data_IF_081783416127
#
_entry.id   IF_081783416127
#
_cell.length_a   1.000
_cell.length_b   1.000
_cell.length_c   1.000
_cell.angle_alpha   90.00
_cell.angle_beta   90.00
_cell.angle_gamma   90.00
#
_symmetry.space_group_name_H-M   'P 1'
#
loop_
_entity.id
_entity.type
_entity.pdbx_description
1 polymer ?
#
# COMPACT_ATOMS: atom_id res chain seq x y z
N UNK A 1 16.38 8.06 14.32
CA UNK A 1 15.69 6.75 14.37
C UNK A 1 14.44 6.57 13.77
N UNK A 2 14.87 5.31 12.92
CA UNK A 2 13.46 4.65 12.50
C UNK A 2 12.61 4.56 13.24
N UNK A 3 10.86 4.89 13.63
CA UNK A 3 10.34 4.31 14.89
C UNK A 3 9.72 3.49 14.13
N UNK A 4 9.65 2.22 13.90
CA UNK A 4 8.95 1.22 13.51
C UNK A 4 7.73 0.92 13.73
N UNK A 5 7.22 1.61 14.57
CA UNK A 5 6.07 1.36 15.41
C UNK A 5 5.21 2.83 16.78
N UNK A 6 5.04 3.91 16.56
CA UNK A 6 4.56 5.03 17.38
C UNK A 6 3.79 4.40 18.09
N UNK A 7 2.86 2.73 18.00
CA UNK A 7 2.40 2.71 18.85
C UNK A 7 3.01 1.91 20.37
N UNK A 8 4.68 1.43 19.77
CA UNK A 8 5.42 0.89 20.30
C UNK A 8 5.58 2.07 21.46
N UNK A 9 6.12 2.82 20.79
CA UNK A 9 7.03 4.39 21.35
C UNK A 9 5.65 4.73 23.07
N UNK A 10 4.46 5.02 22.59
CA UNK A 10 3.34 5.24 23.34
C UNK A 10 3.42 3.90 24.55
N UNK A 11 3.63 2.60 24.19
CA UNK A 11 2.97 2.02 25.11
C UNK A 11 4.51 1.63 26.16
N UNK A 12 5.22 2.46 25.98
CA UNK A 12 6.59 2.30 26.30
C UNK A 12 6.66 2.62 27.81
N UNK A 13 6.25 3.81 28.02
CA UNK A 13 6.03 4.33 29.43
C UNK A 13 5.18 3.31 30.34
N UNK A 14 4.09 2.65 29.91
CA UNK A 14 3.09 1.69 30.76
C UNK A 14 3.44 0.55 31.07
N UNK A 15 4.11 -0.05 29.88
CA UNK A 15 5.12 -1.14 30.21
C UNK A 15 5.76 -1.19 31.34
N UNK A 16 7.18 0.20 31.22
CA UNK A 16 7.78 0.31 32.63
C UNK A 16 6.90 0.26 34.02
N UNK A 17 5.47 1.06 34.05
CA UNK A 17 5.17 1.02 34.68
C UNK A 17 4.24 -0.16 35.15
N UNK A 18 4.32 -1.36 34.59
CA UNK A 18 3.74 -2.70 34.40
C UNK A 18 4.91 -3.45 35.21
N UNK A 19 5.76 -3.31 34.93
CA UNK A 19 7.31 -3.89 35.38
C UNK A 19 7.93 -3.28 37.25
N UNK A 20 7.04 -1.70 37.57
CA UNK A 20 7.22 -1.18 38.50
C UNK A 20 6.47 -1.93 39.49
N UNK A 21 5.09 -1.67 38.94
CA UNK A 21 4.10 -2.04 40.07
C UNK A 21 3.98 -3.87 40.75
N UNK A 22 4.45 -4.35 39.13
CA UNK A 22 4.59 -5.96 39.66
C UNK A 22 6.02 -6.33 40.13
N UNK A 23 7.07 -5.77 39.97
CA UNK A 23 8.42 -5.67 41.21
C UNK A 23 7.64 -5.56 42.46
N UNK A 24 6.82 -4.30 42.65
CA UNK A 24 6.25 -4.02 44.04
C UNK A 24 5.39 -5.25 44.66
N UNK A 25 4.14 -5.98 43.90
CA UNK A 25 3.24 -6.69 44.02
C UNK A 25 4.26 -8.08 44.43
N UNK A 26 4.88 -8.44 43.35
CA UNK A 26 5.46 -9.69 43.91
C UNK A 26 7.09 -9.81 44.85
N UNK A 27 7.79 -8.71 44.72
CA UNK A 27 9.23 -9.18 45.36
C UNK A 27 9.41 -7.93 46.96
N UNK A 28 8.05 -7.31 46.91
CA UNK A 28 7.59 -5.90 48.38
C UNK A 28 6.55 -6.48 49.13
N UNK A 29 5.98 -7.39 48.66
CA UNK A 29 4.66 -8.18 48.93
C UNK A 29 3.62 -7.03 49.29
N UNK A 30 3.46 -5.86 48.50
CA UNK A 30 2.80 -4.54 48.55
C UNK A 30 1.40 -4.76 47.40
N UNK A 31 0.52 -5.33 47.93
CA UNK A 31 -0.51 -5.61 47.88
C UNK A 31 -1.67 -4.57 47.35
N UNK A 32 -1.23 -3.32 47.86
CA UNK A 32 -2.01 -2.37 47.02
C UNK A 32 -1.38 -1.44 45.89
N UNK A 33 -0.58 -2.80 45.53
CA UNK A 33 0.04 -1.92 44.14
C UNK A 33 -0.64 -3.01 42.71
N UNK A 34 -1.54 -3.69 43.35
CA UNK A 34 -2.25 -4.53 42.55
C UNK A 34 -3.40 -4.39 41.75
N UNK A 35 -4.12 -3.41 42.03
CA UNK A 35 -4.99 -2.55 41.07
C UNK A 35 -4.56 -1.49 39.82
N UNK A 36 -3.16 -1.15 40.37
CA UNK A 36 -2.48 -0.40 39.42
C UNK A 36 -1.86 -1.10 38.24
N UNK A 37 -1.23 -2.22 38.66
CA UNK A 37 -0.79 -3.66 37.96
C UNK A 37 -1.97 -3.86 36.78
N UNK A 38 -3.05 -4.06 37.13
CA UNK A 38 -4.18 -4.77 36.26
C UNK A 38 -4.48 -3.25 35.13
N UNK A 39 -4.49 -2.04 36.06
CA UNK A 39 -4.90 -0.83 35.44
C UNK A 39 -3.73 -0.80 33.63
N UNK A 40 -2.10 -0.85 34.31
CA UNK A 40 -1.52 -0.39 33.49
C UNK A 40 -1.40 -1.93 32.62
N UNK A 41 -1.46 -2.72 32.94
CA UNK A 41 -0.93 -3.96 31.83
C UNK A 41 -2.45 -3.77 31.33
N UNK A 42 -3.90 -3.74 31.09
CA UNK A 42 -4.85 -3.20 30.56
C UNK A 42 -4.50 -2.09 29.33
N UNK A 43 -4.57 -1.03 30.11
CA UNK A 43 -4.00 -0.29 28.48
C UNK A 43 -2.88 -0.53 27.57
N UNK A 44 -1.71 -1.48 28.17
CA UNK A 44 -0.97 -1.55 27.33
C UNK A 44 -1.24 -2.61 26.39
N UNK A 45 -2.01 -3.64 27.03
CA UNK A 45 -2.82 -4.68 25.88
C UNK A 45 -3.70 -3.85 24.95
N UNK A 46 -4.85 -2.76 25.11
CA UNK A 46 -5.21 -2.04 24.51
C UNK A 46 -4.20 -1.31 23.57
N UNK A 47 -3.28 -1.06 24.20
CA UNK A 47 -2.13 -0.25 22.99
C UNK A 47 -2.04 -1.53 21.98
N UNK A 48 -1.46 -1.65 22.34
CA UNK A 48 -0.85 -3.35 22.07
C UNK A 48 -1.82 -3.55 20.74
N UNK A 49 -2.90 -4.37 20.81
CA UNK A 49 -4.35 -4.22 19.69
C UNK A 49 -4.68 -3.93 18.88
N UNK A 50 -4.24 -2.07 19.53
CA UNK A 50 -4.87 -1.15 18.40
C UNK A 50 -3.78 -0.41 18.11
N UNK A 51 -2.28 -1.06 17.99
CA UNK A 51 -0.98 -0.25 17.42
C UNK A 51 -1.25 -0.68 15.62
N UNK A 52 -2.09 -1.39 14.97
CA UNK A 52 -2.05 -1.43 13.75
C UNK A 52 -3.10 0.19 13.11
N UNK A 53 -4.02 0.34 14.21
CA UNK A 53 -4.70 1.46 13.43
C UNK A 53 -3.97 2.86 13.96
N UNK A 54 -3.56 3.07 15.31
CA UNK A 54 -2.48 3.80 15.49
C UNK A 54 -1.50 4.73 14.67
N UNK A 55 -0.66 3.00 14.12
CA UNK A 55 0.28 3.42 13.25
C UNK A 55 0.13 3.88 12.12
N UNK A 56 -1.50 3.45 11.47
CA UNK A 56 -1.84 4.13 10.46
C UNK A 56 -2.47 5.53 10.12
N UNK A 57 -2.78 5.86 11.32
CA UNK A 57 -3.23 6.91 11.83
C UNK A 57 -2.16 8.05 11.74
N UNK A 58 -1.06 8.05 12.62
CA UNK A 58 0.81 8.52 12.64
C UNK A 58 1.17 8.73 11.34
N UNK A 59 1.18 7.50 10.78
CA UNK A 59 1.65 7.45 9.08
C UNK A 59 0.85 8.28 8.10
N UNK A 60 -0.45 8.19 8.11
CA UNK A 60 -1.45 9.31 7.36
C UNK A 60 -1.37 10.59 7.33
N UNK A 61 -1.19 11.23 8.69
CA UNK A 61 -1.05 12.45 9.44
C UNK A 61 0.39 13.06 9.13
N UNK A 62 1.43 12.25 8.81
CA UNK A 62 2.80 12.39 9.30
C UNK A 62 3.52 11.27 8.23
N UNK A 63 3.14 11.24 7.00
CA UNK A 63 3.85 10.82 6.18
C UNK A 63 5.59 10.60 5.70
N UNK A 64 6.28 10.09 5.78
CA UNK A 64 7.73 10.32 5.45
C UNK A 64 8.37 10.39 4.15
N UNK A 65 8.72 11.38 3.94
CA UNK A 65 9.49 11.53 2.30
C UNK A 65 10.34 10.14 1.60
N UNK A 66 10.33 9.83 0.98
CA UNK A 66 11.08 9.23 0.06
C UNK A 66 12.63 9.45 0.00
N UNK A 67 13.45 8.72 0.27
CA UNK A 67 14.81 8.46 0.19
C UNK A 67 15.47 9.03 -1.20
N UNK A 68 16.23 9.18 -1.26
CA UNK A 68 17.01 9.25 -2.98
C UNK A 68 16.95 8.23 -3.47
N UNK A 69 17.43 7.16 -2.87
CA UNK A 69 17.39 5.65 -3.75
C UNK A 69 16.23 5.31 -3.99
N UNK A 70 14.87 5.26 -3.18
CA UNK A 70 13.11 5.11 -3.31
C UNK A 70 12.74 6.41 -5.13
N UNK A 71 13.45 7.25 -4.83
CA UNK A 71 13.33 8.49 -5.79
C UNK A 71 13.56 8.14 -7.08
N UNK A 72 15.09 7.92 -6.60
CA UNK A 72 15.67 7.38 -8.00
C UNK A 72 14.97 6.36 -8.72
N UNK A 73 14.80 5.47 -7.97
CA UNK A 73 13.74 4.34 -8.26
C UNK A 73 12.68 4.14 -9.18
N UNK A 74 11.55 5.54 -8.32
CA UNK A 74 10.49 5.68 -8.97
C UNK A 74 10.49 6.34 -10.15
N UNK A 75 11.83 7.25 -10.19
CA UNK A 75 11.66 8.09 -11.26
C UNK A 75 12.04 7.05 -12.63
N UNK A 76 12.66 6.05 -12.41
CA UNK A 76 13.08 4.71 -13.42
C UNK A 76 12.05 3.95 -13.51
N UNK A 77 10.86 4.14 -13.09
CA UNK A 77 9.59 3.39 -13.87
C UNK A 77 8.37 4.00 -13.99
N UNK A 78 8.38 4.97 -13.87
CA UNK A 78 7.42 5.97 -13.77
C UNK A 78 7.40 7.07 -15.03
N UNK A 79 6.97 7.46 -15.84
CA UNK A 79 6.45 8.21 -16.87
C UNK A 79 5.91 9.48 -15.91
N UNK A 80 4.68 9.01 -15.30
CA UNK A 80 3.63 10.30 -14.85
C UNK A 80 4.04 10.51 -14.04
N UNK A 81 4.86 10.37 -13.13
CA UNK A 81 5.67 10.77 -11.94
C UNK A 81 6.83 11.87 -12.09
N UNK A 82 7.27 11.54 -12.96
CA UNK A 82 8.63 12.35 -13.56
C UNK A 82 7.57 13.57 -14.93
N UNK A 83 6.74 13.26 -14.76
CA UNK A 83 6.11 14.71 -15.32
C UNK A 83 4.79 15.67 -14.56
N UNK A 84 5.19 15.06 -12.79
CA UNK A 84 4.24 15.69 -12.10
C UNK A 84 5.61 17.60 -11.65
N UNK A 85 4.67 18.18 -10.87
CA UNK A 85 5.31 19.43 -10.42
C UNK A 85 5.61 19.10 -9.12
N UNK A 86 6.65 19.48 -8.42
CA UNK A 86 7.54 19.18 -7.24
C UNK A 86 6.37 18.77 -6.02
N UNK A 87 5.32 19.58 -6.18
CA UNK A 87 4.31 19.54 -5.00
C UNK A 87 3.35 18.48 -5.24
N UNK A 88 3.22 17.98 -6.46
CA UNK A 88 2.53 16.37 -6.89
C UNK A 88 3.48 15.78 -6.93
N UNK A 89 4.69 15.94 -6.97
CA UNK A 89 5.68 14.60 -6.91
C UNK A 89 5.65 14.40 -5.32
N UNK A 90 5.58 15.25 -4.67
CA UNK A 90 5.85 14.60 -3.18
C UNK A 90 4.37 14.30 -2.35
N UNK A 91 3.22 14.94 -3.27
CA UNK A 91 1.94 14.05 -2.87
C UNK A 91 1.72 13.11 -3.45
N UNK A 92 2.52 12.16 -4.48
CA UNK A 92 2.49 10.87 -4.98
C UNK A 92 3.58 10.13 -4.04
N UNK A 93 4.45 10.70 -3.39
CA UNK A 93 5.44 9.92 -3.03
C UNK A 93 4.92 9.54 -1.44
N UNK A 94 4.02 10.80 -0.79
CA UNK A 94 3.49 10.67 0.31
C UNK A 94 2.08 9.52 0.00
N UNK A 95 1.49 9.69 -0.48
CA UNK A 95 0.27 8.69 -1.09
C UNK A 95 0.94 7.50 -1.55
N UNK A 96 2.00 7.05 -1.87
CA UNK A 96 2.80 5.91 -2.14
C UNK A 96 3.15 4.98 -0.57
N UNK A 97 3.56 6.18 0.20
CA UNK A 97 4.37 5.92 1.44
C UNK A 97 3.36 5.37 2.09
N UNK A 98 2.22 5.88 2.85
CA UNK A 98 0.81 5.55 2.79
C UNK A 98 0.20 3.92 2.47
N UNK A 99 0.06 4.57 1.46
CA UNK A 99 -0.43 3.17 0.42
C UNK A 99 0.48 1.82 1.15
N UNK A 100 1.50 1.87 0.66
CA UNK A 100 2.51 0.63 0.98
C UNK A 100 2.07 0.49 2.45
N UNK A 101 2.14 0.93 3.55
CA UNK A 101 2.27 0.61 5.16
C UNK A 101 0.42 0.19 5.24
N UNK A 102 -0.20 1.05 4.33
CA UNK A 102 -1.80 0.31 4.61
C UNK A 102 -2.15 -1.20 4.31
N UNK A 103 -1.30 -1.57 3.50
CA UNK A 103 -1.85 -2.47 2.32
C UNK A 103 -1.18 -3.88 2.93
N UNK A 104 -1.38 -5.22 2.76
CA UNK A 104 -0.71 -6.19 2.77
C UNK A 104 -0.36 -6.93 1.63
N UNK A 105 0.68 -7.26 1.05
CA UNK A 105 1.87 -7.81 0.26
C UNK A 105 2.09 -8.61 0.36
N UNK A 106 2.08 -9.88 -0.74
CA UNK A 106 2.40 -11.05 -0.68
C UNK A 106 2.97 -11.34 -1.38
N UNK A 107 4.57 -12.19 -1.92
CA UNK A 107 5.24 -12.53 -2.56
C UNK A 107 5.11 -14.19 -2.63
N UNK A 108 3.85 -14.86 -3.84
CA UNK A 108 3.77 -16.47 -3.54
C UNK A 108 4.80 -16.95 -4.89
N UNK A 109 6.09 -17.83 -4.06
CA UNK A 109 6.78 -18.59 -4.81
C UNK A 109 6.93 -19.87 -4.52
N UNK A 110 7.72 -20.86 -4.02
CA UNK A 110 7.61 -21.89 -3.09
C UNK A 110 6.89 -22.19 -1.80
N UNK A 111 7.47 -20.68 -1.64
CA UNK A 111 7.01 -20.01 0.03
C UNK A 111 6.09 -18.95 0.16
N UNK A 112 5.03 -18.91 0.73
CA UNK A 112 4.70 -17.41 0.85
C UNK A 112 5.58 -16.36 1.68
N UNK A 113 5.53 -15.29 1.24
CA UNK A 113 6.79 -13.93 1.51
C UNK A 113 6.71 -12.89 1.47
N UNK A 114 7.12 -12.10 2.56
CA UNK A 114 6.21 -10.55 2.47
C UNK A 114 7.39 -10.33 1.06
N UNK A 115 6.43 -9.48 0.36
CA UNK A 115 6.88 -8.63 -0.80
C UNK A 115 8.26 -7.71 -0.74
N UNK A 116 9.59 -7.54 -1.12
CA UNK A 116 10.24 -6.59 -1.18
C UNK A 116 9.57 -4.87 -1.47
N UNK A 117 10.01 -4.03 -0.58
CA UNK A 117 9.66 -2.97 -0.71
C UNK A 117 9.92 -2.04 -1.79
N UNK A 118 10.84 -2.21 -3.22
CA UNK A 118 10.72 -1.88 -4.07
C UNK A 118 10.00 -2.42 -5.04
N UNK A 119 9.41 -3.76 -5.07
CA UNK A 119 8.13 -4.61 -5.74
C UNK A 119 6.99 -3.84 -5.35
N UNK A 120 6.55 -4.00 -4.32
CA UNK A 120 5.19 -2.70 -3.06
C UNK A 120 5.20 -1.11 -3.82
N UNK A 121 6.50 -0.27 -4.31
CA UNK A 121 6.31 0.61 -4.77
C UNK A 121 5.64 0.30 -6.35
N UNK A 122 6.23 -0.45 -6.67
CA UNK A 122 5.74 -0.58 -8.30
C UNK A 122 4.52 -1.09 -8.45
N UNK A 123 4.13 -1.86 -7.11
CA UNK A 123 2.23 -1.96 -7.54
C UNK A 123 1.70 -0.71 -7.11
N UNK A 124 2.19 -0.31 -5.65
CA UNK A 124 1.68 1.40 -5.16
C UNK A 124 1.85 2.63 -6.15
N UNK A 125 3.05 1.99 -7.52
CA UNK A 125 2.50 3.61 -8.26
C UNK A 125 1.92 3.10 -9.47
N UNK A 126 0.93 2.50 -9.55
CA UNK A 126 -0.22 2.09 -10.32
C UNK A 126 -1.45 2.24 -9.46
N UNK A 127 -1.37 1.98 -8.39
CA UNK A 127 -2.10 2.35 -7.71
C UNK A 127 -2.59 3.97 -7.63
N UNK A 128 -1.46 4.82 -7.09
CA UNK A 128 -1.74 5.84 -7.23
C UNK A 128 -1.71 6.99 -8.15
N UNK A 129 -1.38 6.18 -9.56
CA UNK A 129 -1.69 6.81 -10.67
C UNK A 129 -2.85 6.96 -10.56
N UNK A 130 -3.81 6.01 -10.59
CA UNK A 130 -5.12 5.68 -10.98
C UNK A 130 -5.82 6.85 -10.16
N UNK A 131 -6.00 7.08 -8.81
CA UNK A 131 -6.50 7.47 -7.78
C UNK A 131 -5.66 8.61 -7.46
N UNK A 132 -4.83 9.32 -8.32
CA UNK A 132 -3.52 10.66 -8.09
C UNK A 132 -4.49 11.83 -7.51
N UNK A 133 -5.35 12.34 -8.42
CA UNK A 133 -6.59 13.04 -8.42
C UNK A 133 -7.81 13.27 -7.53
N UNK A 134 -7.88 11.36 -6.82
CA UNK A 134 -8.92 11.22 -5.88
C UNK A 134 -8.65 10.97 -4.61
N UNK A 135 -9.46 11.09 -3.51
CA UNK A 135 -9.71 11.27 -2.12
C UNK A 135 -9.28 9.40 -1.54
N UNK A 136 -9.79 8.74 -2.75
CA UNK A 136 -10.14 7.49 -2.29
C UNK A 136 -8.59 6.27 -2.99
N UNK A 137 -7.88 6.99 -2.87
CA UNK A 137 -6.39 6.16 -3.47
C UNK A 137 -6.01 5.63 -2.59
N UNK A 138 -6.21 4.92 -1.38
CA UNK A 138 -6.60 4.03 -0.56
C UNK A 138 -7.35 2.45 -1.05
N UNK A 139 -8.26 2.62 -1.92
CA UNK A 139 -8.79 1.62 -2.65
C UNK A 139 -9.66 1.11 -1.44
N UNK A 140 -9.76 1.84 -0.45
CA UNK A 140 -10.89 1.04 0.73
C UNK A 140 -11.53 -0.27 1.25
N UNK A 141 -11.24 -1.46 1.27
CA UNK A 141 -11.37 -2.30 1.01
C UNK A 141 -10.98 -3.65 0.64
N UNK A 142 -9.95 -2.99 -0.51
CA UNK A 142 -9.09 -4.23 -0.93
C UNK A 142 -7.60 -3.90 -0.52
N UNK A 143 -7.31 -4.56 0.73
CA UNK A 143 -6.37 -4.75 1.44
C UNK A 143 -5.03 -5.71 1.18
N UNK A 144 -5.28 -6.25 0.37
CA UNK A 144 -4.27 -7.82 0.29
C UNK A 144 -3.75 -7.87 -1.20
N UNK A 145 -2.14 -7.33 -2.05
CA UNK A 145 -2.10 -7.72 -2.75
C UNK A 145 -1.20 -9.13 -2.97
N UNK A 146 -1.39 -9.46 -3.98
CA UNK A 146 -0.79 -11.20 -4.31
C UNK A 146 0.13 -11.12 -5.26
N UNK A 147 1.50 -11.72 -5.61
CA UNK A 147 1.92 -11.48 -6.76
C UNK A 147 3.17 -12.76 -7.20
N UNK A 148 2.87 -13.42 -7.82
CA UNK A 148 3.83 -15.05 -8.22
C UNK A 148 4.43 -14.44 -9.66
N UNK A 149 5.22 -15.21 -9.80
CA UNK A 149 7.11 -14.83 -10.34
C UNK A 149 6.79 -15.28 -11.37
N UNK A 150 5.08 -15.86 -12.30
CA UNK A 150 4.92 -16.25 -13.32
C UNK A 150 3.30 -16.03 -13.43
N UNK A 151 2.91 -16.79 -14.88
CA UNK A 151 1.31 -16.59 -14.93
C UNK A 151 0.83 -17.83 -14.09
N UNK A 152 -0.40 -17.48 -13.63
CA UNK A 152 -0.69 -18.12 -12.39
C UNK A 152 -2.46 -18.46 -13.10
N UNK A 153 -3.12 -19.71 -12.67
CA UNK A 153 -4.34 -20.29 -12.93
C UNK A 153 -4.64 -20.06 -11.13
N UNK A 154 -6.24 -19.73 -11.59
CA UNK A 154 -7.13 -19.12 -10.30
C UNK A 154 -8.49 -20.50 -10.16
N UNK A 155 -9.17 -20.70 -9.33
CA UNK A 155 -10.15 -21.50 -9.23
C UNK A 155 -11.25 -21.22 -10.14
N UNK A 156 -12.00 -19.48 -10.46
CA UNK A 156 -12.55 -19.43 -11.21
C UNK A 156 -11.97 -19.35 -13.02
N UNK A 157 -10.55 -18.56 -13.21
CA UNK A 157 -10.13 -18.93 -14.43
C UNK A 157 -8.51 -20.22 -14.01
N UNK A 158 -9.22 -20.80 -14.72
CA UNK A 158 -8.50 -22.14 -15.04
C UNK A 158 -6.89 -22.14 -15.95
N UNK A 159 -7.11 -20.87 -16.59
CA UNK A 159 -6.48 -20.74 -17.65
C UNK A 159 -5.06 -19.98 -17.19
N UNK A 160 -3.97 -19.60 -17.68
CA UNK A 160 -3.12 -18.90 -17.13
C UNK A 160 -3.34 -17.58 -17.81
N UNK A 161 -3.09 -16.34 -17.01
CA UNK A 161 -2.84 -15.40 -16.98
C UNK A 161 -2.20 -14.62 -15.75
N UNK A 162 -2.01 -13.10 -16.37
CA UNK A 162 -1.20 -12.25 -15.75
C UNK A 162 -1.68 -11.75 -14.36
N UNK A 163 -3.02 -11.34 -14.68
CA UNK A 163 -3.47 -10.59 -13.50
C UNK A 163 -5.11 -11.03 -13.17
N UNK A 164 -5.13 -10.94 -11.96
CA UNK A 164 -6.77 -10.92 -11.42
C UNK A 164 -7.07 -10.07 -10.40
N UNK A 165 -8.35 -9.55 -10.36
CA UNK A 165 -9.39 -9.03 -9.68
C UNK A 165 -10.61 -9.44 -9.37
N UNK A 166 -10.22 -10.17 -7.75
CA UNK A 166 -11.52 -10.74 -7.63
C UNK A 166 -12.19 -9.92 -6.59
N UNK A 167 -13.53 -9.72 -6.44
CA UNK A 167 -14.12 -8.17 -5.83
C UNK A 167 -14.58 -8.87 -4.97
N UNK A 168 -14.94 -10.35 -4.53
CA UNK A 168 -15.35 -10.99 -3.60
C UNK A 168 -14.65 -11.40 -2.22
N UNK A 169 -13.81 -11.64 -2.51
CA UNK A 169 -12.37 -11.32 -1.81
C UNK A 169 -11.64 -10.14 -1.29
N UNK A 170 -11.88 -9.43 -2.15
CA UNK A 170 -11.41 -7.82 -2.02
C UNK A 170 -9.50 -7.94 -2.91
N UNK A 171 -8.97 -9.00 -3.32
CA UNK A 171 -7.97 -9.01 -3.75
C UNK A 171 -7.36 -8.50 -5.01
N UNK A 172 -6.31 -8.21 -5.50
CA UNK A 172 -5.59 -8.42 -6.90
C UNK A 172 -4.14 -9.20 -6.59
N UNK A 173 -4.26 -9.68 -7.50
CA UNK A 173 -3.02 -11.05 -8.11
C UNK A 173 -2.73 -10.60 -9.44
N UNK A 174 -1.13 -10.22 -9.25
CA UNK A 174 -0.60 -9.93 -10.34
C UNK A 174 1.07 -11.11 -10.90
N UNK A 175 1.16 -11.13 -11.72
CA UNK A 175 2.31 -11.38 -12.19
C UNK A 175 3.46 -10.28 -11.99
N UNK A 176 4.63 -10.19 -11.16
CA UNK A 176 4.92 -9.84 -11.17
C UNK A 176 6.51 -9.12 -12.27
N UNK A 177 6.52 -10.33 -12.88
CA UNK A 177 7.36 -10.01 -14.18
C UNK A 177 6.67 -8.99 -15.08
N UNK A 178 5.85 -9.51 -15.54
CA UNK A 178 4.85 -8.58 -16.40
C UNK A 178 4.79 -7.35 -15.83
N UNK A 179 4.59 -6.98 -14.25
CA UNK A 179 4.01 -6.17 -13.81
C UNK A 179 5.29 -5.20 -13.85
N UNK A 180 6.25 -4.93 -13.24
CA UNK A 180 7.56 -4.40 -13.55
C UNK A 180 7.68 -3.96 -14.83
N UNK A 181 7.76 -4.97 -16.47
CA UNK A 181 8.16 -4.64 -17.42
C UNK A 181 7.00 -3.94 -17.92
N UNK A 182 6.18 -3.88 -17.58
CA UNK A 182 4.69 -3.22 -18.19
C UNK A 182 4.51 -1.73 -17.51
N UNK A 183 5.27 -1.12 -16.63
CA UNK A 183 5.96 0.03 -15.99
C UNK A 183 6.72 0.72 -17.15
N UNK A 184 7.81 -0.16 -18.04
CA UNK A 184 8.36 1.11 -18.92
C UNK A 184 7.85 0.73 -20.08
N UNK A 185 7.39 1.57 -20.34
CA UNK A 185 6.55 2.36 -21.66
C UNK A 185 7.24 1.52 -22.84
N UNK A 186 8.88 1.59 -23.02
CA UNK A 186 9.02 1.27 -24.04
C UNK A 186 9.17 -0.52 -24.58
N UNK A 187 8.70 -1.40 -23.69
CA UNK A 187 8.77 -2.67 -23.40
C UNK A 187 6.84 -3.13 -24.74
N UNK A 188 6.41 -2.23 -25.26
CA UNK A 188 5.43 -2.03 -25.22
C UNK A 188 4.40 -3.18 -25.00
N UNK A 189 4.54 -3.34 -23.81
CA UNK A 189 3.76 -4.33 -22.65
C UNK A 189 2.47 -3.89 -22.59
N UNK A 190 1.14 -4.45 -22.17
CA UNK A 190 0.08 -3.94 -21.40
C UNK A 190 -0.08 -3.77 -20.20
N UNK A 191 -0.22 -2.51 -19.99
CA UNK A 191 0.07 -2.68 -17.96
C UNK A 191 -0.67 -2.92 -16.93
N UNK A 192 -0.52 -4.03 -16.73
CA UNK A 192 -1.82 -4.97 -15.95
C UNK A 192 -1.95 -4.56 -14.85
N UNK A 193 -0.76 -3.78 -14.53
CA UNK A 193 -1.42 -2.83 -13.00
C UNK A 193 -2.29 -1.67 -13.24
N UNK A 194 -2.14 -0.97 -13.99
CA UNK A 194 -3.11 0.20 -14.02
C UNK A 194 -4.63 -0.64 -14.82
N UNK A 195 -4.26 -1.33 -15.26
CA UNK A 195 -5.70 -2.17 -15.79
C UNK A 195 -6.16 -3.00 -14.72
N UNK A 196 -5.95 -3.63 -13.47
CA UNK A 196 -6.45 -4.02 -11.66
C UNK A 196 -6.37 -2.70 -11.53
N UNK A 197 -5.93 -1.95 -10.94
CA UNK A 197 -6.35 -0.61 -10.76
C UNK A 197 -7.55 0.72 -11.18
N UNK A 198 -7.86 -0.03 -12.15
CA UNK A 198 -9.08 0.80 -13.23
C UNK A 198 -10.40 0.24 -12.65
N UNK A 199 -10.09 -1.28 -12.88
CA UNK A 199 -11.09 -2.00 -12.40
C UNK A 199 -11.77 -1.88 -11.05
N UNK A 200 -10.56 -1.99 -9.87
CA UNK A 200 -11.27 -1.40 -8.80
C UNK A 200 -11.46 -0.48 -8.20
N UNK A 201 -11.14 0.72 -9.16
CA UNK A 201 -11.34 2.25 -9.02
C UNK A 201 -12.80 2.25 -9.20
N UNK A 202 -13.17 1.51 -10.63
CA UNK A 202 -14.58 1.88 -11.70
C UNK A 202 -15.69 1.10 -10.39
N UNK A 203 -15.38 -0.64 -9.81
CA UNK A 203 -15.53 -1.44 -8.84
C UNK A 203 -16.44 0.06 -7.24
N UNK A 204 -15.00 0.44 -7.15
CA UNK A 204 -15.76 1.03 -5.70
C UNK A 204 -16.04 2.55 -5.80
N UNK A 205 -16.53 2.93 -7.07
CA UNK A 205 -16.67 4.22 -7.31
C UNK A 205 -18.36 3.88 -7.62
N UNK A 206 -18.54 2.73 -8.40
CA UNK A 206 -19.56 2.09 -9.09
C UNK A 206 -20.27 2.99 -10.35
N UNK A 207 -18.90 3.15 -10.94
CA UNK A 207 -18.59 3.95 -12.23
C UNK A 207 -18.50 2.53 -13.35
N UNK A 208 -19.16 3.16 -14.81
CA UNK A 208 -18.89 2.40 -15.56
C UNK A 208 -18.04 3.13 -16.46
N UNK A 209 -16.97 2.49 -17.68
CA UNK A 209 -15.98 2.77 -17.91
C UNK A 209 -17.02 4.33 -19.53
N UNK A 210 -16.75 5.54 -19.26
CA UNK A 210 -17.56 6.13 -20.50
C UNK A 210 -17.08 5.75 -21.69
N UNK A 211 -18.17 6.20 -22.70
CA UNK A 211 -18.37 6.04 -24.02
C UNK A 211 -17.55 6.82 -24.41
N UNK A 212 -16.26 6.58 -25.42
CA UNK A 212 -14.97 7.01 -26.00
C UNK A 212 -15.09 7.52 -27.18
N UNK A 213 -15.64 8.72 -27.80
CA UNK A 213 -15.68 9.12 -29.31
C UNK A 213 -14.72 8.72 -29.93
N UNK A 214 -14.62 7.88 -31.19
CA UNK A 214 -13.76 7.60 -31.87
C UNK A 214 -13.27 8.95 -33.08
N UNK A 215 -12.78 9.24 -32.15
CA UNK A 215 -12.00 11.28 -32.56
C UNK A 215 -10.58 11.51 -32.20
N UNK A 216 -10.06 11.93 -33.38
CA UNK A 216 -8.40 12.58 -33.00
C UNK A 216 -8.30 13.30 -31.57
N UNK A 217 -9.46 14.14 -31.10
CA UNK A 217 -9.19 14.19 -30.41
C UNK A 217 -8.75 13.70 -28.92
N UNK A 218 -9.10 12.42 -28.46
CA UNK A 218 -9.56 11.42 -27.35
C UNK A 218 -7.86 11.20 -27.09
N UNK A 219 -6.82 11.20 -28.29
CA UNK A 219 -5.59 10.75 -28.37
C UNK A 219 -4.74 11.88 -27.52
N UNK A 220 -5.15 12.87 -28.19
CA UNK A 220 -4.56 14.26 -27.61
C UNK A 220 -5.02 14.38 -25.97
N UNK A 221 -5.94 14.20 -25.28
CA UNK A 221 -6.62 14.18 -23.87
C UNK A 221 -6.17 12.91 -23.24
N UNK A 222 -5.60 11.67 -23.57
CA UNK A 222 -4.72 10.41 -22.73
C UNK A 222 -3.87 11.17 -22.83
N UNK A 223 -3.00 11.44 -24.23
CA UNK A 223 -1.58 12.22 -23.62
C UNK A 223 -1.85 13.18 -22.88
N UNK A 224 -2.21 14.33 -22.81
CA UNK A 224 -2.75 15.35 -22.09
C UNK A 224 -2.09 14.98 -20.42
N UNK A 225 -3.36 13.56 -20.13
CA UNK A 225 -3.59 12.96 -18.77
C UNK A 225 -2.39 11.90 -18.00
N UNK A 226 -2.09 11.12 -19.32
CA UNK A 226 -0.93 10.10 -19.10
C UNK A 226 0.35 10.52 -19.01
N UNK A 227 0.85 11.49 -19.66
CA UNK A 227 1.84 11.90 -20.12
C UNK A 227 2.47 10.79 -21.46
N UNK A 228 1.70 9.60 -21.88
CA UNK A 228 1.78 8.90 -23.00
C UNK A 228 1.59 9.09 -24.31
N UNK A 229 2.53 9.52 -25.10
CA UNK A 229 2.69 9.52 -26.91
C UNK A 229 1.93 7.54 -27.14
N UNK A 230 1.38 8.07 -28.59
CA UNK A 230 0.88 7.31 -29.43
C UNK A 230 1.70 6.52 -30.06
N UNK A 231 3.56 7.10 -29.87
CA UNK A 231 4.15 6.71 -31.34
C UNK A 231 5.14 5.93 -30.46
#
# INVERSE_FOLDING_TARGET
MKIHSIAFFIMLPFLILVLYTGYHVFFMDDNSMFPYLLVFAIISTIIYLFSPQIDFAWYSNYPKDFSQKERTFLSSISTFYNSLEEKDRLKFEQRSYVFIRAKDFKLIMKERKEMPEDMKLVVATNAIQVAFHSDNYLYKKYDRYFAYGHEFPTPDKKFLHSVEVNHDDKIAIFNMDVLVKSLNFENRIFNIGLFAFIDIFLHINKKSIPDLPETTSVWQKITDISSISKN
#
